data_IF_536815928700
#
_entry.id   IF_536815928700
#
_cell.length_a   1.000
_cell.length_b   1.000
_cell.length_c   1.000
_cell.angle_alpha   90.00
_cell.angle_beta   90.00
_cell.angle_gamma   90.00
#
_symmetry.space_group_name_H-M   'P 1'
#
loop_
_entity.id
_entity.type
_entity.pdbx_description
1 polymer ?
#
# COMPACT_ATOMS: atom_id res chain seq x y z
N UNK A 1 18.50 -14.12 -9.30
CA UNK A 1 17.45 -12.97 -8.27
C UNK A 1 16.78 -13.29 -7.17
N UNK A 2 16.80 -12.56 -6.70
CA UNK A 2 16.10 -12.29 -4.87
C UNK A 2 14.52 -11.64 -5.10
N UNK A 3 14.10 -12.49 -4.17
CA UNK A 3 12.18 -12.00 -3.68
C UNK A 3 12.78 -11.87 -2.41
N UNK A 4 11.88 -10.66 -2.12
CA UNK A 4 11.76 -9.98 -0.80
C UNK A 4 10.36 -10.28 -0.28
N UNK A 5 9.90 -11.04 1.04
CA UNK A 5 8.71 -11.62 1.35
C UNK A 5 8.73 -10.30 2.30
N UNK A 6 6.80 -9.87 2.10
CA UNK A 6 6.41 -8.93 3.12
C UNK A 6 6.13 -9.56 4.99
N UNK A 7 6.26 -9.20 6.02
CA UNK A 7 6.22 -9.44 7.14
C UNK A 7 4.68 -9.53 7.35
N UNK A 8 4.29 -10.26 8.07
CA UNK A 8 3.10 -10.84 8.50
C UNK A 8 2.36 -9.76 9.06
N UNK A 9 3.24 -8.80 9.85
CA UNK A 9 2.52 -7.96 10.92
C UNK A 9 2.11 -6.39 9.78
N UNK A 10 2.33 -6.49 8.27
CA UNK A 10 1.83 -5.29 7.40
C UNK A 10 0.82 -6.20 6.48
N UNK A 11 0.30 -7.09 7.08
CA UNK A 11 -0.63 -7.77 6.12
C UNK A 11 -1.25 -8.72 7.00
N UNK A 12 -1.50 -8.95 7.99
CA UNK A 12 -2.24 -9.75 8.60
C UNK A 12 -2.86 -10.39 8.27
N UNK A 13 -4.29 -10.45 7.63
CA UNK A 13 -5.73 -10.88 6.80
C UNK A 13 -5.10 -11.37 5.68
N UNK A 14 -3.91 -11.38 5.33
CA UNK A 14 -3.77 -11.78 4.05
C UNK A 14 -2.06 -12.53 3.74
N UNK A 15 -2.25 -13.22 4.79
CA UNK A 15 -0.45 -13.57 4.99
C UNK A 15 -0.62 -14.94 3.58
N UNK A 16 -1.49 -15.51 3.75
CA UNK A 16 -1.32 -16.58 3.01
C UNK A 16 -1.27 -16.27 1.32
N UNK A 17 -2.07 -15.24 0.94
CA UNK A 17 -2.51 -14.56 -0.69
C UNK A 17 -0.99 -14.01 -0.67
N UNK A 18 -0.36 -13.02 0.37
CA UNK A 18 0.93 -12.65 -0.41
C UNK A 18 2.02 -13.70 -0.55
N UNK A 19 2.11 -14.52 0.56
CA UNK A 19 3.14 -15.72 -0.02
C UNK A 19 2.96 -16.47 -1.41
N UNK A 20 1.39 -16.70 -1.55
CA UNK A 20 0.97 -17.12 -3.09
C UNK A 20 1.20 -16.21 -3.98
N UNK A 21 1.50 -14.81 -4.22
CA UNK A 21 1.75 -13.99 -4.97
C UNK A 21 3.08 -14.17 -5.31
N UNK A 22 3.99 -14.07 -4.30
CA UNK A 22 5.46 -14.19 -3.94
C UNK A 22 6.13 -15.53 -5.01
N UNK A 23 5.65 -16.23 -4.17
CA UNK A 23 6.05 -17.68 -4.51
C UNK A 23 5.33 -18.18 -6.07
N UNK A 24 4.26 -17.82 -6.31
CA UNK A 24 3.84 -17.89 -8.09
C UNK A 24 5.03 -17.23 -8.96
N UNK A 25 5.31 -15.84 -8.33
CA UNK A 25 6.01 -15.11 -9.17
C UNK A 25 7.69 -15.79 -9.23
N UNK A 26 8.21 -16.39 -8.15
CA UNK A 26 9.06 -17.36 -8.22
C UNK A 26 9.28 -18.28 -9.02
N UNK A 27 8.25 -19.26 -8.43
CA UNK A 27 8.01 -20.41 -9.50
C UNK A 27 8.06 -19.89 -11.24
N UNK A 28 7.46 -18.66 -11.76
CA UNK A 28 7.45 -18.61 -13.06
C UNK A 28 8.63 -18.00 -13.39
N UNK A 29 9.55 -17.31 -12.59
CA UNK A 29 11.25 -16.70 -13.04
C UNK A 29 11.61 -18.22 -13.25
N UNK A 30 11.66 -19.14 -12.35
CA UNK A 30 12.61 -20.77 -12.36
C UNK A 30 11.78 -21.55 -13.49
N UNK A 31 10.77 -21.49 -13.94
CA UNK A 31 10.24 -21.85 -14.79
C UNK A 31 11.12 -21.46 -16.48
N UNK A 32 11.42 -20.30 -16.43
CA UNK A 32 12.46 -19.21 -17.02
C UNK A 32 13.94 -19.63 -16.87
N UNK A 33 14.18 -20.42 -16.61
CA UNK A 33 15.68 -20.46 -16.13
C UNK A 33 16.46 -20.14 -15.42
N UNK A 34 15.86 -19.38 -13.93
CA UNK A 34 16.26 -18.15 -13.27
C UNK A 34 16.38 -19.05 -11.87
N UNK A 35 17.45 -18.67 -11.12
CA UNK A 35 17.81 -19.33 -9.54
C UNK A 35 17.00 -18.16 -8.77
N UNK A 36 16.15 -18.36 -7.98
CA UNK A 36 15.55 -17.95 -6.99
C UNK A 36 16.02 -17.58 -5.94
N UNK A 37 16.16 -16.81 -5.29
CA UNK A 37 16.16 -17.38 -3.17
C UNK A 37 15.43 -16.05 -2.48
N UNK A 38 14.09 -16.87 -1.97
CA UNK A 38 13.18 -15.94 -0.90
C UNK A 38 13.91 -15.17 0.46
N UNK A 39 13.81 -13.80 0.79
CA UNK A 39 14.37 -13.92 2.20
C UNK A 39 13.04 -12.77 2.49
N UNK A 40 12.74 -12.93 3.81
CA UNK A 40 11.89 -12.26 4.85
C UNK A 40 12.73 -11.01 4.69
N UNK A 41 11.87 -9.65 5.20
CA UNK A 41 12.25 -8.71 4.88
C UNK A 41 13.44 -8.32 6.18
N UNK A 42 13.08 -9.19 7.23
CA UNK A 42 13.85 -8.80 8.58
C UNK A 42 15.19 -9.85 8.00
N UNK A 43 15.17 -10.25 7.58
CA UNK A 43 16.33 -11.19 7.39
C UNK A 43 17.44 -10.59 5.80
N UNK A 44 16.71 -10.37 4.79
CA UNK A 44 17.08 -9.72 3.94
C UNK A 44 17.94 -8.43 4.30
N UNK A 45 17.73 -7.48 5.45
CA UNK A 45 18.25 -6.36 5.75
C UNK A 45 19.25 -7.03 6.63
N UNK A 46 19.13 -7.71 7.67
CA UNK A 46 20.16 -8.13 8.55
C UNK A 46 21.10 -8.87 8.28
N UNK A 47 21.55 -9.74 7.16
CA UNK A 47 22.09 -10.04 6.88
C UNK A 47 22.70 -9.54 5.28
N UNK A 48 22.24 -7.81 4.89
CA UNK A 48 22.93 -7.11 4.31
C UNK A 48 22.54 -7.58 2.91
N UNK A 49 21.68 -8.54 2.14
CA UNK A 49 21.56 -9.12 1.07
C UNK A 49 21.35 -8.51 -0.40
N UNK A 50 22.43 -8.68 -1.23
CA UNK A 50 22.90 -8.12 -2.61
C UNK A 50 22.73 -8.82 -3.65
N UNK A 51 21.58 -7.70 -4.94
CA UNK A 51 21.86 -8.71 -6.33
C UNK A 51 21.45 -7.75 -7.49
N UNK A 52 21.55 -7.66 -8.24
CA UNK A 52 21.09 -7.02 -9.42
C UNK A 52 19.74 -7.37 -9.86
N UNK A 53 18.98 -7.91 -9.41
CA UNK A 53 17.85 -7.97 -9.70
C UNK A 53 16.60 -8.51 -8.56
N UNK A 54 16.22 -7.86 -8.20
CA UNK A 54 15.11 -8.01 -6.82
C UNK A 54 13.72 -7.98 -7.66
N UNK A 55 13.01 -8.66 -6.80
CA UNK A 55 11.26 -8.79 -6.80
C UNK A 55 10.92 -8.76 -5.34
N UNK A 56 9.82 -7.93 -5.10
CA UNK A 56 9.40 -7.11 -3.67
C UNK A 56 7.83 -7.36 -3.21
N UNK A 57 7.69 -7.48 -1.80
CA UNK A 57 6.25 -7.45 -1.52
C UNK A 57 6.82 -6.15 -0.32
N UNK A 58 7.77 -6.07 -0.09
CA UNK A 58 8.11 -5.09 1.47
C UNK A 58 7.65 -4.01 1.55
N UNK A 59 7.12 -3.48 2.92
CA UNK A 59 6.72 -2.48 3.54
C UNK A 59 7.19 -2.45 4.40
N UNK A 60 8.24 -2.65 5.18
CA UNK A 60 8.87 -2.50 6.46
C UNK A 60 10.06 -1.40 6.00
N UNK A 61 10.09 -0.35 6.92
CA UNK A 61 10.82 0.60 6.21
C UNK A 61 12.03 0.55 5.95
N UNK A 62 12.94 -0.06 7.14
CA UNK A 62 13.94 -0.21 6.89
C UNK A 62 14.84 -0.98 5.87
N UNK A 63 13.71 -1.61 5.15
CA UNK A 63 13.71 -2.58 4.09
C UNK A 63 13.63 -1.89 3.10
N UNK A 64 12.72 -1.13 2.86
CA UNK A 64 12.36 -0.27 1.72
C UNK A 64 13.65 0.70 1.46
N UNK A 65 14.11 1.29 2.60
CA UNK A 65 15.20 2.07 2.61
C UNK A 65 16.61 1.08 2.38
N UNK A 66 16.92 -0.05 2.30
CA UNK A 66 17.77 -0.96 1.58
C UNK A 66 17.83 -1.03 0.12
N UNK A 67 16.32 -1.35 -0.01
CA UNK A 67 16.00 -1.69 -1.71
C UNK A 67 15.98 -0.27 -2.32
N UNK A 68 15.99 0.79 -2.02
CA UNK A 68 16.16 2.06 -2.21
C UNK A 68 17.83 2.36 -2.78
N UNK A 69 18.64 1.97 -1.64
CA UNK A 69 20.31 1.90 -1.98
C UNK A 69 20.82 1.05 -3.10
N UNK A 70 19.97 0.19 -3.13
CA UNK A 70 20.15 -0.91 -4.56
C UNK A 70 19.79 -0.53 -5.53
N UNK A 71 18.55 0.36 -5.43
CA UNK A 71 18.33 0.67 -6.56
C UNK A 71 18.56 2.06 -6.91
N UNK A 72 19.31 3.01 -6.26
CA UNK A 72 20.09 4.15 -6.69
C UNK A 72 21.44 3.21 -6.98
N UNK A 73 22.64 1.80 -6.49
CA UNK A 73 23.43 1.10 -7.41
C UNK A 73 23.07 0.72 -8.55
N UNK A 74 22.04 0.49 -8.91
CA UNK A 74 22.00 0.34 -10.03
C UNK A 74 20.98 -1.58 -10.26
N UNK A 75 20.85 -2.04 -9.37
CA UNK A 75 20.03 -3.28 -8.70
C UNK A 75 18.47 -2.77 -9.68
N UNK A 76 17.96 -3.97 -10.85
CA UNK A 76 16.65 -3.61 -10.87
C UNK A 76 15.86 -4.16 -10.17
N UNK A 77 15.10 -3.20 -9.17
CA UNK A 77 14.10 -3.49 -8.18
C UNK A 77 12.53 -3.67 -8.64
N UNK A 78 11.90 -4.36 -9.00
CA UNK A 78 10.63 -4.59 -8.84
C UNK A 78 9.66 -5.39 -7.91
N UNK A 79 8.42 -4.11 -7.37
CA UNK A 79 8.14 -3.09 -7.74
C UNK A 79 9.42 -1.68 -7.13
N UNK A 80 9.56 -0.86 -8.16
CA UNK A 80 10.71 -0.06 -7.27
C UNK A 80 9.79 0.20 -5.64
N UNK A 81 10.97 0.73 -5.31
CA UNK A 81 11.49 1.11 -3.31
C UNK A 81 10.54 2.31 -3.47
N UNK A 82 11.06 3.05 -4.61
CA UNK A 82 10.11 4.60 -4.51
C UNK A 82 8.43 5.05 -4.88
N UNK A 83 8.26 3.40 -5.63
CA UNK A 83 7.09 3.53 -6.13
C UNK A 83 6.42 3.02 -4.68
N UNK A 84 6.88 2.05 -4.02
CA UNK A 84 6.47 1.37 -2.92
C UNK A 84 6.23 2.57 -1.93
N UNK A 85 6.80 3.39 -1.68
CA UNK A 85 6.94 4.36 -0.73
C UNK A 85 5.83 5.37 -1.01
N UNK A 86 6.18 5.98 -2.47
CA UNK A 86 4.65 6.58 -2.61
C UNK A 86 3.61 6.44 -2.75
N UNK A 87 3.33 5.01 -2.41
CA UNK A 87 1.88 4.14 -2.12
C UNK A 87 1.30 4.48 -0.54
N UNK A 88 2.17 4.92 0.25
CA UNK A 88 2.02 5.64 1.47
C UNK A 88 0.91 6.72 0.85
N UNK A 89 -0.36 6.55 2.15
CA UNK A 89 -1.57 7.20 1.31
C UNK A 89 -1.69 8.89 1.56
N UNK A 90 -0.95 9.32 2.36
CA UNK A 90 -0.34 10.45 2.28
C UNK A 90 0.51 11.17 1.29
N UNK A 91 1.54 10.65 0.81
CA UNK A 91 2.39 10.76 -0.71
C UNK A 91 1.33 10.53 -1.27
N UNK A 92 1.28 9.31 -1.86
CA UNK A 92 -0.26 9.31 -2.69
C UNK A 92 -1.06 10.39 -3.07
N UNK A 93 -1.34 10.65 -2.14
CA UNK A 93 -2.83 12.14 -2.26
C UNK A 93 -1.90 12.75 -2.36
N UNK A 94 -1.01 13.48 -1.80
CA UNK A 94 0.30 14.53 -2.21
C UNK A 94 0.36 14.52 -3.76
N UNK A 95 1.15 13.26 -4.24
CA UNK A 95 0.99 13.15 -5.72
C UNK A 95 0.14 13.32 -6.90
N UNK A 96 -1.27 12.81 -6.57
CA UNK A 96 -1.88 12.95 -7.07
C UNK A 96 -2.42 14.41 -7.25
N UNK A 97 -2.39 15.30 -6.09
CA UNK A 97 -2.77 16.57 -6.25
C UNK A 97 -1.82 17.34 -7.22
N UNK A 98 -0.93 17.22 -6.72
CA UNK A 98 0.45 17.46 -7.31
C UNK A 98 0.59 17.46 -8.35
N UNK A 99 0.37 16.32 -9.21
CA UNK A 99 0.29 15.89 -10.75
C UNK A 99 -1.30 15.90 -11.45
N UNK A 100 -2.09 16.83 -10.85
CA UNK A 100 -4.00 17.13 -11.07
C UNK A 100 -4.06 15.66 -11.52
N UNK A 101 -3.97 14.64 -11.33
CA UNK A 101 -4.08 13.67 -11.41
C UNK A 101 -5.90 13.45 -10.68
N UNK A 102 -7.00 13.03 -11.43
CA UNK A 102 -8.17 12.89 -10.86
C UNK A 102 -8.27 11.63 -9.68
N UNK A 103 -9.00 12.73 -8.53
CA UNK A 103 -9.23 11.84 -7.56
C UNK A 103 -10.18 12.86 -6.43
N UNK A 104 -10.96 11.64 -5.65
CA UNK A 104 -12.05 12.72 -4.67
C UNK A 104 -11.18 13.28 -3.92
N UNK A 105 -11.88 14.39 -4.08
CA UNK A 105 -12.23 15.82 -2.90
C UNK A 105 -11.01 15.10 -1.66
N UNK A 106 -9.85 15.73 -1.42
CA UNK A 106 -8.77 14.80 -0.29
C UNK A 106 -8.32 16.15 0.39
N UNK A 107 -8.09 15.62 1.61
CA UNK A 107 -7.29 16.73 2.71
C UNK A 107 -6.10 16.42 3.38
N UNK A 108 -5.42 16.32 4.33
CA UNK A 108 -4.60 15.68 4.55
C UNK A 108 -4.59 16.13 5.86
N UNK A 109 -4.58 15.99 7.25
CA UNK A 109 -4.93 16.66 8.18
C UNK A 109 -3.98 15.91 9.29
N UNK A 110 -3.05 16.56 10.09
CA UNK A 110 -2.19 16.19 11.47
C UNK A 110 -3.93 15.69 12.38
N UNK A 111 -3.54 14.33 13.27
CA UNK A 111 -4.07 13.81 14.34
C UNK A 111 -5.10 14.94 15.41
N UNK A 112 -3.26 15.59 15.57
CA UNK A 112 -3.38 16.42 16.91
C UNK A 112 -4.47 17.84 16.51
N UNK A 113 -4.54 18.23 15.18
CA UNK A 113 -5.20 19.77 15.04
C UNK A 113 -6.46 18.75 15.76
N UNK A 114 -7.74 20.16 15.02
CA UNK A 114 -9.33 20.03 15.46
C UNK A 114 -9.52 19.74 13.46
N UNK A 115 -10.94 19.03 13.30
CA UNK A 115 -11.31 18.40 12.16
C UNK A 115 -11.33 19.57 11.47
N UNK A 116 -11.42 20.28 10.57
CA UNK A 116 -11.72 21.22 9.89
C UNK A 116 -12.45 21.01 8.87
N UNK A 117 -12.49 19.70 7.84
CA UNK A 117 -13.08 19.45 6.85
C UNK A 117 -14.54 19.75 6.84
N UNK A 118 -15.08 20.06 5.60
CA UNK A 118 -16.86 20.39 5.47
C UNK A 118 -17.81 19.22 4.76
N UNK A 119 -16.35 18.34 4.37
CA UNK A 119 -17.24 17.29 3.39
C UNK A 119 -17.69 16.32 4.01
N UNK A 120 -19.09 15.87 3.81
CA UNK A 120 -19.72 14.47 4.06
C UNK A 120 -20.69 14.29 3.27
N UNK A 121 -21.13 12.79 3.47
CA UNK A 121 -19.99 12.07 3.89
C UNK A 121 -18.59 12.02 3.64
N UNK A 122 -18.19 11.47 4.16
CA UNK A 122 -16.52 11.30 3.70
C UNK A 122 -15.84 10.01 4.38
N UNK A 123 -14.52 9.53 3.97
CA UNK A 123 -13.86 8.62 4.53
C UNK A 123 -12.67 9.11 4.95
N UNK A 124 -12.42 8.65 6.34
CA UNK A 124 -11.29 9.31 7.20
C UNK A 124 -10.17 8.20 6.94
N UNK A 125 -9.10 7.99 6.86
CA UNK A 125 -8.19 6.89 6.60
C UNK A 125 -7.19 7.03 7.34
N UNK A 126 -6.44 5.98 7.96
CA UNK A 126 -4.60 6.08 8.09
C UNK A 126 -3.99 6.76 7.13
N UNK A 127 -3.29 7.48 6.94
CA UNK A 127 -2.12 8.50 6.67
C UNK A 127 -0.94 8.07 6.27
N UNK A 128 0.43 7.85 6.95
CA UNK A 128 1.08 6.98 7.66
C UNK A 128 1.66 6.02 6.85
N UNK A 129 0.35 5.19 6.11
CA UNK A 129 0.28 3.84 6.20
C UNK A 129 -0.49 3.51 5.56
N UNK A 130 -0.61 2.09 5.10
CA UNK A 130 -1.68 1.38 4.60
C UNK A 130 -2.50 1.03 5.66
N UNK A 131 -3.94 0.73 4.81
CA UNK A 131 -4.66 0.13 6.19
C UNK A 131 -4.21 -1.15 6.88
N UNK A 132 -3.83 -1.29 7.97
CA UNK A 132 -3.60 -2.44 8.59
C UNK A 132 -4.60 -3.73 9.63
N UNK A 133 -5.92 -2.78 10.05
CA UNK A 133 -6.91 -3.11 10.44
C UNK A 133 -7.92 -2.34 9.74
N UNK A 134 -9.53 -3.01 10.12
CA UNK A 134 -10.87 -2.14 9.68
C UNK A 134 -10.85 -0.63 10.29
N UNK A 135 -10.66 -0.36 11.98
CA UNK A 135 -10.27 1.11 12.03
C UNK A 135 -9.47 1.69 11.24
N UNK A 136 -8.67 1.51 10.32
CA UNK A 136 -7.85 2.54 9.64
C UNK A 136 -8.58 3.23 8.58
N UNK A 137 -9.90 2.66 8.20
CA UNK A 137 -10.65 3.01 7.02
C UNK A 137 -11.93 3.08 7.46
N UNK A 138 -12.68 4.35 7.75
CA UNK A 138 -13.48 4.93 8.29
C UNK A 138 -14.79 5.34 7.78
N UNK A 139 -16.33 4.65 7.18
CA UNK A 139 -16.58 6.12 6.74
C UNK A 139 -17.64 6.86 7.61
N UNK A 140 -17.56 8.16 7.54
CA UNK A 140 -18.40 9.01 8.80
C UNK A 140 -19.41 9.98 7.97
N UNK A 141 -20.69 9.96 8.57
CA UNK A 141 -21.33 10.94 8.14
C UNK A 141 -21.53 12.36 8.39
N UNK A 142 -20.65 12.76 9.67
CA UNK A 142 -21.36 14.08 10.05
C UNK A 142 -19.53 14.53 11.43
N UNK A 143 -19.79 15.60 11.63
CA UNK A 143 -18.56 15.74 12.51
C UNK A 143 -18.56 15.40 13.46
N UNK A 144 -19.08 14.61 14.26
CA UNK A 144 -19.06 14.32 15.82
C UNK A 144 -18.53 12.94 15.35
N UNK A 145 -19.27 12.42 14.11
CA UNK A 145 -18.56 10.90 13.75
C UNK A 145 -16.48 10.98 13.71
N UNK A 146 -16.68 12.35 12.62
CA UNK A 146 -15.19 12.45 12.57
C UNK A 146 -13.70 12.63 13.65
N UNK A 147 -14.77 13.27 14.56
CA UNK A 147 -13.88 13.73 15.79
C UNK A 147 -13.85 12.45 16.87
N UNK A 148 -14.28 11.60 16.83
CA UNK A 148 -14.24 10.29 17.24
C UNK A 148 -13.31 9.63 16.52
N UNK A 149 -13.19 9.42 15.45
CA UNK A 149 -12.27 8.69 14.73
C UNK A 149 -11.10 9.18 14.24
N UNK A 150 -10.60 10.59 14.35
CA UNK A 150 -9.22 11.56 15.16
C UNK A 150 -8.97 11.58 16.54
N UNK A 151 -9.86 11.15 17.18
CA UNK A 151 -9.37 10.46 18.89
C UNK A 151 -8.90 9.43 19.02
N UNK A 152 -9.66 8.60 18.22
CA UNK A 152 -8.81 7.05 18.41
C UNK A 152 -7.61 7.12 17.77
N UNK A 153 -7.47 8.00 16.20
CA UNK A 153 -5.58 7.61 15.51
C UNK A 153 -5.09 8.37 16.48
N UNK A 154 -5.42 9.42 17.10
CA UNK A 154 -4.40 10.06 18.31
C UNK A 154 -4.07 8.88 19.13
N UNK A 155 -5.03 8.17 20.15
CA UNK A 155 -4.56 7.30 21.04
C UNK A 155 -3.90 6.37 20.19
N UNK A 156 -3.83 6.00 19.23
CA UNK A 156 -3.39 4.50 18.20
C UNK A 156 -1.60 5.37 18.18
N UNK A 157 -1.50 6.59 18.48
CA UNK A 157 -0.28 7.00 17.69
C UNK A 157 -0.24 7.12 16.12
N UNK A 158 -1.12 7.62 15.49
CA UNK A 158 -1.41 8.24 14.33
C UNK A 158 -1.22 9.38 14.11
N UNK A 159 -0.31 9.56 13.58
CA UNK A 159 -0.12 11.37 13.28
C UNK A 159 -0.61 11.81 12.01
N UNK A 160 -0.83 11.17 11.15
CA UNK A 160 -1.86 11.67 10.01
C UNK A 160 -2.95 11.08 9.38
N UNK A 161 -4.02 11.92 9.46
CA UNK A 161 -5.17 11.08 8.46
C UNK A 161 -5.40 11.77 7.16
N UNK A 162 -5.85 10.95 5.66
CA UNK A 162 -6.08 11.39 5.21
C UNK A 162 -7.40 11.12 4.95
N UNK A 163 -8.59 12.38 4.37
CA UNK A 163 -10.00 12.61 4.61
C UNK A 163 -10.43 12.69 3.20
N UNK A 164 -11.10 11.69 2.63
CA UNK A 164 -11.75 11.55 1.18
C UNK A 164 -12.87 11.68 1.15
N UNK A 165 -13.84 13.02 0.28
CA UNK A 165 -15.34 13.06 0.02
C UNK A 165 -15.70 11.69 -0.13
N UNK A 166 -16.70 10.81 -0.09
CA UNK A 166 -17.84 10.09 -0.49
C UNK A 166 -18.52 9.62 -2.08
N UNK A 167 -17.73 9.21 -3.37
CA UNK A 167 -17.83 9.25 -4.13
C UNK A 167 -19.19 8.46 -4.12
N UNK A 168 -20.04 8.79 -5.02
CA UNK A 168 -21.63 7.38 -5.31
C UNK A 168 -21.21 6.85 -6.50
N UNK A 169 -21.33 5.66 -6.63
CA UNK A 169 -20.96 4.94 -8.01
C UNK A 169 -20.75 3.37 -7.80
N UNK A 170 -20.46 2.85 -8.80
CA UNK A 170 -19.53 1.18 -8.41
C UNK A 170 -18.30 1.34 -8.46
N UNK A 171 -17.77 0.33 -7.38
CA UNK A 171 -16.39 0.14 -7.22
C UNK A 171 -15.69 -0.61 -8.52
N UNK A 172 -15.15 -0.51 -9.09
CA UNK A 172 -14.18 -0.85 -10.11
C UNK A 172 -12.56 -0.84 -10.24
N UNK A 173 -12.06 -2.59 -9.73
CA UNK A 173 -10.65 -2.50 -9.91
C UNK A 173 -10.10 -2.97 -11.25
N UNK A 174 -8.89 -2.21 -11.36
CA UNK A 174 -8.36 -2.61 -12.55
C UNK A 174 -6.62 -2.68 -11.86
N UNK A 175 -6.30 -4.10 -12.80
CA UNK A 175 -4.87 -4.27 -12.75
C UNK A 175 -4.35 -4.63 -13.67
N UNK A 176 -3.12 -3.90 -14.03
CA UNK A 176 -2.13 -3.94 -15.63
C UNK A 176 -0.84 -4.29 -14.80
N UNK A 177 0.29 -4.42 -15.89
CA UNK A 177 1.43 -4.89 -15.99
C UNK A 177 1.76 -3.62 -17.16
N UNK A 178 2.93 -2.92 -16.40
CA UNK A 178 3.73 -2.07 -17.16
C UNK A 178 4.57 -2.45 -18.14
N UNK A 179 4.31 -2.29 -19.63
CA UNK A 179 5.31 -3.10 -20.60
C UNK A 179 4.82 -3.90 -21.15
N UNK A 180 3.05 -4.77 -20.73
CA UNK A 180 2.86 -5.91 -21.32
C UNK A 180 1.37 -5.03 -21.95
N UNK A 181 0.47 -6.45 -22.38
CA UNK A 181 -0.83 -6.38 -22.68
C UNK A 181 -1.76 -6.81 -21.58
N UNK A 182 -1.60 -7.45 -20.27
CA UNK A 182 -2.08 -7.39 -19.38
C UNK A 182 -2.85 -6.44 -18.99
N UNK A 183 -4.36 -6.43 -18.56
CA UNK A 183 -4.96 -5.19 -18.17
C UNK A 183 -6.63 -6.12 -17.92
N UNK A 184 -6.54 -6.00 -16.79
CA UNK A 184 -7.56 -6.61 -15.83
C UNK A 184 -8.94 -6.01 -15.07
N UNK A 185 -9.86 -6.02 -15.39
CA UNK A 185 -10.95 -5.43 -14.53
C UNK A 185 -11.67 -6.26 -13.95
N UNK A 186 -12.44 -5.99 -12.30
CA UNK A 186 -13.62 -6.43 -11.77
C UNK A 186 -14.39 -5.64 -10.98
N UNK A 187 -15.59 -5.81 -10.68
CA UNK A 187 -16.35 -5.24 -9.67
C UNK A 187 -16.41 -6.15 -8.28
N UNK A 188 -15.22 -5.83 -7.37
CA UNK A 188 -15.78 -6.45 -6.13
C UNK A 188 -16.67 -6.58 -5.42
N UNK A 189 -17.91 -6.39 -5.89
CA UNK A 189 -19.29 -6.63 -5.57
C UNK A 189 -19.77 -8.05 -5.61
N UNK A 190 -19.20 -8.34 -6.96
CA UNK A 190 -20.21 -9.47 -7.55
C UNK A 190 -19.31 -10.48 -7.50
N UNK A 191 -17.57 -10.46 -6.99
CA UNK A 191 -17.08 -11.79 -6.58
C UNK A 191 -17.04 -11.65 -4.71
N UNK A 192 -17.84 -10.80 -4.10
CA UNK A 192 -18.02 -11.44 -2.55
C UNK A 192 -19.09 -12.09 -2.27
N UNK A 193 -19.76 -13.03 -3.35
CA UNK A 193 -20.90 -13.86 -2.88
C UNK A 193 -20.30 -15.34 -3.23
N UNK A 194 -19.30 -15.46 -3.53
CA UNK A 194 -18.38 -17.11 -4.15
C UNK A 194 -17.97 -17.48 -2.44
N UNK A 195 -17.51 -16.99 -1.32
CA UNK A 195 -17.23 -17.08 0.27
C UNK A 195 -18.27 -18.43 0.52
#
# INVERSE_FOLDING_TARGET
MIGVSRGNEYSPNHVDNDAAILRLAAEALERMGCEVTIYPEKEFVAQNIEGEFIFDMARDRATIERLKKLEDGGALVVNSAYGIDNCVRQQMTELLVANEVPHPRSFIISTDEKFTPSVFPCWIKRGNSHAMVKEDVVYVECREEAEVVMADFRKRNIPVAVVNEHLVGDLVKFYGVQGTNFFYTFYPTEQSHSK
#
